data_IF_678620411935
#
_entry.id   IF_678620411935
#
_cell.length_a   1.000
_cell.length_b   1.000
_cell.length_c   1.000
_cell.angle_alpha   90.00
_cell.angle_beta   90.00
_cell.angle_gamma   90.00
#
_symmetry.space_group_name_H-M   'P 1'
#
loop_
_entity.id
_entity.type
_entity.pdbx_description
1 polymer ?
#
# COMPACT_ATOMS: atom_id res chain seq x y z
N UNK A 1 -3.32 11.74 -14.43
CA UNK A 1 -3.31 12.39 -12.65
C UNK A 1 -2.90 11.29 -12.07
N UNK A 2 -1.87 11.50 -11.49
CA UNK A 2 -0.95 10.19 -11.06
C UNK A 2 -1.44 10.33 -9.03
N UNK A 3 -1.35 8.66 -8.65
CA UNK A 3 -1.61 9.05 -7.21
C UNK A 3 -0.40 7.60 -6.93
N UNK A 4 -0.15 7.56 -5.26
CA UNK A 4 0.81 6.71 -4.75
C UNK A 4 -0.82 6.27 -3.64
N UNK A 5 -0.84 4.87 -3.88
CA UNK A 5 -1.56 3.97 -3.16
C UNK A 5 -0.28 3.54 -1.89
N UNK A 6 -0.96 3.87 -0.83
CA UNK A 6 -0.29 3.31 0.31
C UNK A 6 -0.88 2.02 0.99
N UNK A 7 -0.64 1.12 1.28
CA UNK A 7 -1.22 -0.32 1.62
C UNK A 7 -1.12 -0.87 3.03
N UNK A 8 -1.62 -0.50 3.66
CA UNK A 8 -1.56 -0.87 4.81
C UNK A 8 -2.69 -2.06 5.46
N UNK A 9 -2.18 -3.22 5.98
CA UNK A 9 -2.43 -4.20 6.26
C UNK A 9 -2.35 -4.50 8.34
N UNK A 10 -3.86 -4.99 8.70
CA UNK A 10 -3.93 -4.97 9.87
C UNK A 10 -3.78 -6.69 9.92
N UNK A 11 -2.40 -6.68 10.87
CA UNK A 11 -1.61 -7.98 10.97
C UNK A 11 -2.52 -9.22 11.78
N UNK A 12 -3.47 -7.98 13.06
CA UNK A 12 -4.10 -9.49 13.38
C UNK A 12 -5.14 -10.46 12.52
N UNK A 13 -6.20 -9.39 11.37
CA UNK A 13 -6.85 -9.93 10.57
C UNK A 13 -6.24 -10.95 9.50
N UNK A 14 -5.02 -10.60 9.51
CA UNK A 14 -4.30 -11.79 8.30
C UNK A 14 -3.29 -12.89 9.41
N UNK A 15 -3.53 -13.07 10.29
CA UNK A 15 -2.90 -13.95 11.27
C UNK A 15 -4.85 -14.86 11.19
N UNK A 16 -5.94 -14.08 11.55
CA UNK A 16 -6.38 -14.73 11.81
C UNK A 16 -7.07 -15.67 10.58
N UNK A 17 -6.74 -15.47 9.34
CA UNK A 17 -7.46 -16.21 8.75
C UNK A 17 -6.72 -17.80 8.32
N UNK A 18 -7.27 -18.44 7.74
CA UNK A 18 -7.26 -19.73 7.52
C UNK A 18 -5.85 -19.97 6.18
N UNK A 19 -5.06 -21.10 6.08
CA UNK A 19 -4.15 -20.64 4.72
C UNK A 19 -5.15 -20.80 3.39
N UNK A 20 -5.91 -21.88 3.35
CA UNK A 20 -7.38 -21.47 2.02
C UNK A 20 -8.22 -19.71 1.81
N UNK A 21 -8.11 -19.12 3.26
CA UNK A 21 -8.84 -17.63 3.01
C UNK A 21 -7.59 -16.38 2.34
N UNK A 22 -6.26 -17.02 2.95
CA UNK A 22 -5.13 -16.00 2.50
C UNK A 22 -5.24 -15.91 1.32
N UNK A 23 -4.38 -17.53 0.70
CA UNK A 23 -4.85 -17.76 -1.06
C UNK A 23 -5.50 -17.34 -1.60
N UNK A 24 -6.73 -17.97 -1.50
CA UNK A 24 -7.75 -16.62 -2.14
C UNK A 24 -7.66 -15.33 -1.82
N UNK A 25 -7.40 -14.90 -1.19
CA UNK A 25 -6.93 -13.54 -1.09
C UNK A 25 -6.26 -12.74 -1.85
N UNK A 26 -4.49 -13.56 -2.09
CA UNK A 26 -3.14 -13.30 -2.95
C UNK A 26 -3.89 -13.19 -4.46
N UNK A 27 -4.79 -14.17 -5.02
CA UNK A 27 -5.14 -14.93 -5.84
C UNK A 27 -6.30 -13.30 -6.18
N UNK A 28 -7.23 -12.98 -5.80
CA UNK A 28 -7.60 -12.15 -6.04
C UNK A 28 -7.25 -10.61 -6.15
N UNK A 29 -5.76 -10.16 -5.33
CA UNK A 29 -5.24 -9.38 -5.54
C UNK A 29 -4.28 -9.57 -6.50
N UNK A 30 -3.75 -10.26 -6.90
CA UNK A 30 -2.89 -10.80 -8.25
C UNK A 30 -3.91 -10.59 -9.50
N UNK A 31 -5.09 -10.90 -9.65
CA UNK A 31 -6.16 -10.67 -10.74
C UNK A 31 -6.82 -9.15 -10.85
N UNK A 32 -6.60 -8.84 -9.77
CA UNK A 32 -7.27 -7.50 -9.96
C UNK A 32 -6.25 -6.82 -10.60
N UNK A 33 -4.98 -6.82 -9.83
CA UNK A 33 -3.67 -5.83 -10.57
C UNK A 33 -3.65 -6.22 -12.01
N UNK A 34 -3.97 -7.19 -12.11
CA UNK A 34 -3.29 -7.43 -13.93
C UNK A 34 -4.49 -6.67 -14.63
N UNK A 35 -5.86 -6.70 -14.10
CA UNK A 35 -7.25 -5.99 -14.52
C UNK A 35 -6.50 -4.75 -14.60
N UNK A 36 -6.23 -3.89 -13.86
CA UNK A 36 -5.45 -2.21 -13.50
C UNK A 36 -4.55 -2.21 -14.45
N UNK A 37 -3.40 -3.23 -14.98
CA UNK A 37 -2.70 -2.84 -15.35
C UNK A 37 -2.83 -2.74 -17.00
N UNK A 38 -3.92 -3.77 -17.55
CA UNK A 38 -4.64 -3.95 -18.92
C UNK A 38 -6.04 -2.60 -18.69
N UNK A 39 -6.19 -2.00 -17.86
CA UNK A 39 -7.06 -0.85 -18.26
C UNK A 39 -6.06 0.74 -18.03
N UNK A 40 -4.45 0.16 -17.63
CA UNK A 40 -3.83 1.13 -18.02
C UNK A 40 -3.64 2.71 -16.40
N UNK A 41 -4.22 1.59 -15.63
CA UNK A 41 -4.39 1.95 -14.42
C UNK A 41 -3.03 1.90 -13.38
N UNK A 42 -2.12 0.85 -13.63
CA UNK A 42 -1.20 0.55 -12.61
C UNK A 42 -0.07 1.09 -13.47
N UNK A 43 0.63 1.50 -13.28
CA UNK A 43 1.66 1.76 -13.49
C UNK A 43 3.03 1.05 -12.54
N UNK A 44 2.94 1.15 -11.59
CA UNK A 44 4.11 0.37 -10.87
C UNK A 44 3.87 -0.06 -9.69
N UNK A 45 4.27 -1.35 -9.34
CA UNK A 45 3.94 -1.57 -7.93
C UNK A 45 4.69 -2.67 -6.70
N UNK A 46 4.97 -1.94 -5.89
CA UNK A 46 5.77 -3.29 -4.13
C UNK A 46 5.64 -3.47 -3.32
N UNK A 47 5.37 -4.59 -3.27
CA UNK A 47 5.40 -5.44 -1.86
C UNK A 47 6.22 -4.77 -0.81
N UNK A 48 5.80 -5.13 0.20
CA UNK A 48 6.98 -4.81 1.51
C UNK A 48 6.89 -5.49 2.28
N UNK A 49 8.33 -5.73 3.43
CA UNK A 49 8.78 -6.84 4.21
C UNK A 49 7.93 -5.87 5.38
N UNK A 50 7.65 -6.70 6.42
CA UNK A 50 6.98 -6.48 7.26
C UNK A 50 7.52 -5.46 8.19
N UNK A 51 6.85 -4.40 8.58
CA UNK A 51 7.02 -3.21 9.26
C UNK A 51 8.51 -3.20 10.10
N UNK A 52 8.43 -4.24 10.98
CA UNK A 52 9.37 -4.49 11.48
C UNK A 52 11.15 -4.30 10.91
N UNK A 53 10.88 -4.59 9.53
CA UNK A 53 11.82 -4.31 8.43
C UNK A 53 12.87 -3.21 8.47
N UNK A 54 11.61 -2.22 8.75
CA UNK A 54 12.16 -0.88 8.52
C UNK A 54 13.12 -0.01 8.80
N UNK A 55 13.65 0.59 8.33
CA UNK A 55 14.59 1.43 9.59
C UNK A 55 14.07 3.24 9.69
N UNK A 56 14.01 3.97 10.52
CA UNK A 56 13.50 5.20 10.64
C UNK A 56 14.82 6.33 10.59
N UNK A 57 14.94 6.84 10.14
CA UNK A 57 16.24 8.09 10.01
C UNK A 57 15.74 9.03 10.29
N UNK A 58 16.54 9.71 11.60
CA UNK A 58 16.23 11.35 11.62
C UNK A 58 17.56 11.84 12.00
N UNK A 59 17.68 13.25 11.24
CA UNK A 59 18.61 14.18 11.65
C UNK A 59 18.01 15.34 12.51
N UNK A 60 18.68 15.55 13.55
CA UNK A 60 18.29 16.41 14.28
C UNK A 60 19.62 17.43 15.01
N UNK A 61 19.95 18.86 14.77
CA UNK A 61 20.68 19.58 15.07
C UNK A 61 22.19 19.00 14.64
N UNK A 62 22.35 18.45 12.95
CA UNK A 62 23.31 17.65 12.57
C UNK A 62 23.41 16.56 13.05
N UNK A 63 23.16 15.93 13.72
CA UNK A 63 23.35 14.37 14.18
C UNK A 63 22.06 13.65 13.57
N UNK A 64 23.07 12.67 12.76
CA UNK A 64 22.03 10.95 12.44
C UNK A 64 21.85 10.33 13.46
N UNK A 65 20.23 10.12 13.56
CA UNK A 65 20.00 8.85 14.30
C UNK A 65 19.14 7.93 13.30
N UNK A 66 19.69 6.47 13.84
CA UNK A 66 18.38 5.56 13.69
C UNK A 66 17.37 4.73 14.37
N UNK A 67 16.85 4.18 13.90
CA UNK A 67 16.06 3.54 14.74
C UNK A 67 15.25 2.42 14.04
N UNK A 68 15.11 1.32 14.50
CA UNK A 68 14.15 -0.20 14.02
C UNK A 68 12.51 -0.15 13.77
N UNK A 69 12.37 -0.08 12.94
CA UNK A 69 10.75 -0.05 12.53
C UNK A 69 10.30 1.15 12.42
N UNK A 70 9.08 1.29 11.76
CA UNK A 70 8.09 2.30 10.84
C UNK A 70 8.71 3.60 12.39
N UNK A 71 8.34 5.18 11.53
CA UNK A 71 8.35 5.95 12.38
C UNK A 71 6.90 6.47 13.22
N UNK A 72 5.65 5.62 12.42
CA UNK A 72 4.60 5.71 12.97
C UNK A 72 4.52 4.65 13.72
N UNK A 73 3.75 4.77 14.79
CA UNK A 73 3.15 3.29 15.90
C UNK A 73 1.65 2.79 15.00
N UNK A 74 1.94 1.76 14.90
CA UNK A 74 1.18 1.03 13.35
C UNK A 74 -0.04 -0.21 14.77
N UNK A 75 -1.22 0.50 14.61
CA UNK A 75 -2.41 -0.95 14.36
C UNK A 75 -2.39 -1.66 12.96
N UNK A 76 -1.88 -0.80 11.92
CA UNK A 76 -1.82 -1.06 10.66
C UNK A 76 -0.40 -0.87 10.17
N UNK A 77 0.03 -2.20 9.07
CA UNK A 77 1.59 -1.78 8.88
C UNK A 77 1.57 -1.52 7.48
N UNK A 78 2.30 -0.98 7.03
CA UNK A 78 2.31 -0.49 5.93
C UNK A 78 3.39 -1.69 4.81
N UNK A 79 2.92 -2.19 4.40
CA UNK A 79 3.19 -3.15 3.22
C UNK A 79 2.96 -3.55 2.09
N UNK A 80 3.37 -2.17 1.40
CA UNK A 80 2.87 -2.18 0.14
C UNK A 80 2.68 -0.69 -0.50
N UNK A 81 2.73 -0.37 -2.20
CA UNK A 81 2.85 1.03 -2.55
C UNK A 81 2.12 0.10 -4.13
N UNK A 82 1.60 1.45 -4.69
CA UNK A 82 1.07 0.97 -6.17
C UNK A 82 1.21 2.98 -6.57
N UNK A 83 1.41 2.74 -8.04
CA UNK A 83 1.73 3.83 -8.49
C UNK A 83 1.02 3.75 -9.89
N UNK A 84 -0.48 4.90 -9.84
CA UNK A 84 -1.80 4.52 -10.52
C UNK A 84 -1.78 6.18 -11.10
N UNK A 85 -2.12 5.95 -12.30
CA UNK A 85 -2.70 6.61 -13.22
C UNK A 85 -4.17 6.32 -13.40
N UNK A 86 -4.87 7.73 -12.98
CA UNK A 86 -6.77 7.83 -13.20
C UNK A 86 -6.93 9.08 -13.47
N UNK A 87 -8.04 9.04 -14.19
CA UNK A 87 -8.65 10.57 -14.35
C UNK A 87 -8.70 11.54 -13.50
N UNK A 88 -9.01 11.09 -12.19
CA UNK A 88 -9.42 12.35 -11.25
C UNK A 88 -9.12 11.39 -9.72
N UNK A 89 -9.37 12.45 -8.45
CA UNK A 89 -9.72 11.34 -7.21
C UNK A 89 -11.02 10.68 -7.48
N UNK A 90 -11.73 10.89 -7.74
CA UNK A 90 -12.82 10.11 -7.18
C UNK A 90 -13.07 8.33 -8.25
N UNK A 91 -12.12 8.45 -9.30
CA UNK A 91 -11.98 7.70 -10.23
C UNK A 91 -10.83 6.36 -8.86
N UNK A 92 -9.91 7.36 -8.61
CA UNK A 92 -8.74 6.55 -8.22
C UNK A 92 -9.72 6.18 -7.11
N UNK A 93 -10.29 6.54 -6.15
CA UNK A 93 -11.28 6.18 -4.49
C UNK A 93 -11.77 4.99 -5.17
N UNK A 94 -12.49 4.80 -6.72
CA UNK A 94 -13.62 4.17 -6.81
C UNK A 94 -12.39 2.72 -7.13
N UNK A 95 -11.61 3.32 -7.94
CA UNK A 95 -10.52 1.92 -8.02
C UNK A 95 -10.26 0.76 -7.18
N UNK A 96 -9.43 1.82 -6.36
CA UNK A 96 -9.13 1.63 -4.74
C UNK A 96 -9.63 0.60 -3.77
N UNK A 97 -10.93 1.23 -4.11
CA UNK A 97 -12.13 0.48 -3.23
C UNK A 97 -12.50 -0.66 -3.51
N UNK A 98 -12.16 -1.34 -5.07
CA UNK A 98 -12.18 -2.58 -4.84
C UNK A 98 -10.99 -3.55 -5.02
N UNK A 99 -9.89 -2.80 -4.21
CA UNK A 99 -8.80 -3.87 -4.02
C UNK A 99 -8.94 -5.01 -2.48
N UNK A 100 -8.61 -5.87 -2.75
CA UNK A 100 -9.11 -6.68 -1.58
C UNK A 100 -7.94 -6.25 -0.08
N UNK A 101 -7.45 -5.84 -0.47
CA UNK A 101 -6.78 -5.57 1.05
C UNK A 101 -7.38 -4.12 1.89
N UNK A 102 -8.19 -3.42 1.11
CA UNK A 102 -9.01 -2.49 1.63
C UNK A 102 -9.84 -3.48 2.70
N UNK A 103 -10.12 -4.72 2.06
CA UNK A 103 -11.18 -5.22 3.86
C UNK A 103 -10.35 -5.67 4.87
N UNK A 104 -9.13 -5.79 4.28
CA UNK A 104 -8.23 -6.39 5.29
C UNK A 104 -7.33 -5.24 6.66
N UNK A 105 -7.74 -4.18 5.81
CA UNK A 105 -6.71 -3.00 6.13
C UNK A 105 -7.04 -1.55 5.77
N UNK A 106 -6.15 -1.05 5.15
CA UNK A 106 -6.54 0.20 4.62
C UNK A 106 -6.07 0.69 3.40
N UNK A 107 -6.20 2.08 2.22
CA UNK A 107 -5.55 2.47 1.21
C UNK A 107 -5.65 3.38 1.41
N UNK A 108 -4.08 4.06 1.25
CA UNK A 108 -3.89 5.63 1.29
C UNK A 108 -4.37 5.93 0.01
N UNK A 109 -4.74 7.39 -0.33
CA UNK A 109 -4.36 7.23 -1.82
C UNK A 109 -4.18 8.97 -1.96
N UNK A 110 -2.47 9.28 -2.23
CA UNK A 110 -2.15 10.44 -2.15
C UNK A 110 -1.90 11.21 -3.36
N UNK A 111 -2.45 12.26 -4.02
CA UNK A 111 -2.07 12.60 -5.22
C UNK A 111 -1.01 13.12 -5.34
N UNK A 112 -0.20 12.65 -6.41
CA UNK A 112 1.67 13.26 -6.47
C UNK A 112 1.38 14.44 -6.63
N UNK A 113 2.37 15.09 -6.49
CA UNK A 113 2.79 16.75 -7.07
C UNK A 113 3.32 16.22 -8.80
N UNK A 114 2.64 16.88 -9.59
CA UNK A 114 3.32 16.89 -10.71
C UNK A 114 3.95 17.92 -10.79
N UNK A 115 5.58 17.94 -11.58
CA UNK A 115 6.08 19.06 -11.54
C UNK A 115 5.86 19.76 -12.99
N UNK A 116 5.94 20.99 -13.19
CA UNK A 116 5.73 21.76 -14.20
C UNK A 116 6.95 21.52 -15.10
#
# INVERSE_FOLDING_TARGET
>A
MKYLWLIYNEEEKLEAMSQTEWEALVGEALAYDDELRQKGHLIGAQALQPAQAATTIRVRTGEVSTAEGPAAGPKEQLRGFMLIDARDLNEAIQVASKMPQARVGSIEVHPIVESE
#
